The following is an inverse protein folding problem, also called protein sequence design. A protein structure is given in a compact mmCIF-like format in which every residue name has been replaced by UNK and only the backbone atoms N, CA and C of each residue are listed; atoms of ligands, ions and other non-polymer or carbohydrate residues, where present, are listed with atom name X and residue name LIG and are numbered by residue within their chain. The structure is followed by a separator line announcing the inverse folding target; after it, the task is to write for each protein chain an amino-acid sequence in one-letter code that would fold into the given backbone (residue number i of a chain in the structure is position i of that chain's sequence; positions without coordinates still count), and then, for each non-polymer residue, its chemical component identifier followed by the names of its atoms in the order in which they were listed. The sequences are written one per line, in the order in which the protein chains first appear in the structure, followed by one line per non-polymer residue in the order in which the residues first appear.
data_IF_665942435869
#
_entry.id   IF_665942435869
#
_cell.length_a   1.000
_cell.length_b   1.000
_cell.length_c   1.000
_cell.angle_alpha   90.00
_cell.angle_beta   90.00
_cell.angle_gamma   90.00
#
_symmetry.space_group_name_H-M   'P 1'
#
loop_
_entity.id
_entity.type
_entity.pdbx_description
1 polymer ?
#
# COMPACT_ATOMS: atom_id res chain seq x y z
N UNK A 1 -9.84 15.27 1.81
CA UNK A 1 -9.51 16.04 0.37
C UNK A 1 -8.39 16.63 0.89
N UNK A 2 -7.99 17.39 2.04
CA UNK A 2 -6.61 17.63 2.72
C UNK A 2 -5.73 16.77 2.28
N UNK A 3 -5.85 15.77 2.59
CA UNK A 3 -5.21 14.60 2.53
C UNK A 3 -4.15 14.47 0.75
N UNK A 4 -5.21 14.66 0.42
CA UNK A 4 -4.96 14.42 -1.26
C UNK A 4 -4.41 15.55 -2.00
N UNK A 5 -4.53 16.72 -1.70
CA UNK A 5 -3.92 17.84 -1.66
C UNK A 5 -2.56 18.27 -1.12
N UNK A 6 -2.19 17.77 -0.20
CA UNK A 6 -0.91 17.71 0.23
C UNK A 6 -0.47 16.72 -0.34
N UNK A 7 -0.84 15.66 -0.87
CA UNK A 7 -0.28 14.64 -1.83
C UNK A 7 0.44 15.37 -2.91
N UNK A 8 -0.62 15.69 -3.60
CA UNK A 8 0.10 16.55 -5.10
C UNK A 8 0.58 17.59 -4.77
N UNK A 9 0.68 18.34 -3.72
CA UNK A 9 1.97 19.15 -3.57
C UNK A 9 3.01 18.79 -3.86
N UNK A 10 3.18 17.85 -2.72
CA UNK A 10 4.36 16.74 -2.95
C UNK A 10 4.72 16.14 -4.20
N UNK A 11 3.75 15.91 -4.75
CA UNK A 11 3.85 15.08 -6.47
C UNK A 11 4.52 16.10 -7.27
N UNK A 12 4.19 17.64 -7.34
CA UNK A 12 5.12 18.36 -8.13
C UNK A 12 6.42 18.74 -7.86
N UNK A 13 6.77 18.35 -6.34
CA UNK A 13 7.90 19.09 -5.92
C UNK A 13 9.02 18.21 -6.46
N UNK A 14 8.73 16.63 -6.21
CA UNK A 14 9.39 15.44 -6.31
C UNK A 14 9.69 15.12 -7.86
N UNK A 15 9.38 15.69 -8.50
CA UNK A 15 9.39 15.60 -10.22
C UNK A 15 11.10 14.99 -10.52
N UNK A 16 12.02 15.64 -9.79
CA UNK A 16 13.32 14.87 -10.03
C UNK A 16 13.91 13.62 -9.40
N UNK A 17 13.19 13.36 -8.31
CA UNK A 17 13.98 12.24 -7.61
C UNK A 17 12.64 11.17 -7.60
N UNK A 18 11.92 10.88 -8.74
CA UNK A 18 11.36 10.00 -8.99
C UNK A 18 11.57 8.50 -8.53
N UNK A 19 12.56 8.71 -9.05
CA UNK A 19 13.37 6.71 -8.96
C UNK A 19 13.68 6.30 -7.87
N UNK A 20 14.11 7.49 -6.68
CA UNK A 20 14.27 6.67 -5.67
C UNK A 20 13.33 6.94 -4.67
N UNK A 21 12.27 7.66 -4.78
CA UNK A 21 10.66 7.97 -4.22
C UNK A 21 10.49 6.35 -4.04
N UNK A 22 9.69 5.77 -5.31
CA UNK A 22 9.24 4.14 -5.16
C UNK A 22 10.27 3.51 -4.47
N UNK A 23 11.71 3.22 -4.49
CA UNK A 23 11.91 2.05 -4.12
C UNK A 23 12.21 2.72 -2.45
N UNK A 24 12.30 3.88 -2.27
CA UNK A 24 12.36 4.13 -1.18
C UNK A 24 10.97 4.34 0.48
N UNK A 25 9.83 4.11 -0.20
CA UNK A 25 8.91 3.96 0.14
C UNK A 25 8.40 2.29 0.37
N UNK A 26 8.45 1.70 -0.79
CA UNK A 26 8.33 0.34 -0.69
C UNK A 26 9.45 -0.41 0.51
N UNK A 27 10.77 -0.05 0.09
CA UNK A 27 11.52 -0.71 1.28
C UNK A 27 11.31 -0.18 2.84
N UNK A 28 10.84 1.27 2.95
CA UNK A 28 10.25 1.52 4.38
C UNK A 28 9.45 0.68 4.89
N UNK A 29 8.08 0.73 4.26
CA UNK A 29 7.08 -0.31 4.15
C UNK A 29 7.41 -1.69 4.47
N UNK A 30 7.84 -2.64 3.39
CA UNK A 30 8.67 -3.76 4.36
C UNK A 30 9.28 -3.67 5.23
N UNK A 31 10.39 -2.89 5.67
CA UNK A 31 10.87 -3.08 6.91
C UNK A 31 9.79 -2.84 8.57
N UNK A 32 9.03 -1.40 8.09
CA UNK A 32 7.99 -1.06 8.52
C UNK A 32 7.19 -2.38 9.46
N UNK A 33 6.73 -3.13 8.14
CA UNK A 33 6.02 -4.14 8.26
C UNK A 33 6.39 -5.49 9.26
N UNK A 34 7.79 -5.86 8.28
CA UNK A 34 8.28 -6.95 9.13
C UNK A 34 8.81 -6.26 11.18
N UNK A 35 8.87 -5.07 10.91
CA UNK A 35 9.31 -5.18 12.45
C UNK A 35 8.50 -4.91 13.78
N UNK A 36 6.91 -4.27 13.15
CA UNK A 36 5.93 -4.40 13.65
C UNK A 36 5.07 -5.60 13.68
N UNK A 37 4.81 -6.29 12.65
CA UNK A 37 4.45 -7.67 12.88
C UNK A 37 5.04 -8.25 13.59
N UNK A 38 6.86 -8.25 13.90
CA UNK A 38 7.36 -9.09 14.95
C UNK A 38 7.28 -8.13 16.37
N UNK A 39 6.76 -7.49 16.05
CA UNK A 39 6.41 -6.40 17.66
C UNK A 39 4.86 -6.71 18.02
N UNK A 40 4.24 -6.99 17.34
CA UNK A 40 2.66 -7.00 17.78
C UNK A 40 2.76 -8.43 18.03
N UNK A 41 3.52 -9.48 17.59
CA UNK A 41 3.81 -11.12 18.08
C UNK A 41 4.14 -11.30 19.11
N UNK A 42 5.13 -10.39 19.73
CA UNK A 42 5.47 -10.37 20.95
C UNK A 42 4.77 -10.01 22.10
N UNK A 43 3.72 -8.56 21.88
CA UNK A 43 3.12 -7.89 22.68
C UNK A 43 1.97 -9.07 22.66
N UNK A 44 1.28 -9.41 22.15
CA UNK A 44 -0.06 -10.54 22.28
C UNK A 44 0.59 -11.70 23.12
N UNK A 45 1.85 -12.64 22.50
CA UNK A 45 2.11 -13.58 23.43
C UNK A 45 2.82 -12.93 24.95
N UNK A 46 3.44 -11.81 24.97
CA UNK A 46 3.41 -11.17 26.50
C UNK A 46 2.41 -11.14 27.40
N UNK A 47 1.26 -10.44 26.44
CA UNK A 47 -0.09 -10.36 27.28
C UNK A 47 -0.62 -11.56 27.26
N UNK A 48 -0.44 -13.12 27.04
CA UNK A 48 -1.31 -14.24 26.86
C UNK A 48 -0.31 -15.34 27.99
N UNK A 49 1.22 -15.33 27.75
CA UNK A 49 1.87 -16.30 28.32
C UNK A 49 2.85 -16.05 28.49
N UNK A 50 3.79 -15.51 29.70
CA UNK A 50 4.76 -14.99 30.34
C UNK A 50 5.78 -16.11 30.40
N UNK A 51 5.49 -17.35 29.57
CA UNK A 51 6.55 -18.09 29.81
C UNK A 51 7.72 -18.91 28.46
N UNK A 52 6.88 -18.03 27.67
CA UNK A 52 6.69 -18.78 26.24
C UNK A 52 8.62 -18.18 25.70
N UNK A 53 9.55 -18.51 25.01
CA UNK A 53 10.91 -17.69 24.21
C UNK A 53 10.45 -17.47 23.21
N UNK A 54 10.05 -15.64 23.27
CA UNK A 54 9.71 -15.13 21.66
C UNK A 54 11.03 -15.86 20.92
N UNK A 55 10.44 -15.93 19.63
CA UNK A 55 11.57 -15.93 18.73
C UNK A 55 11.33 -14.85 17.83
N UNK A 56 12.13 -14.33 17.06
CA UNK A 56 11.87 -13.37 16.07
C UNK A 56 12.19 -14.36 14.30
N UNK A 57 10.69 -14.26 13.71
CA UNK A 57 10.34 -14.87 12.67
C UNK A 57 10.58 -13.70 11.39
N UNK A 58 12.07 -14.68 10.76
CA UNK A 58 12.64 -14.26 10.19
C UNK A 58 11.15 -14.22 7.76
N UNK A 59 10.02 -15.02 8.54
CA UNK A 59 9.25 -15.48 7.64
C UNK A 59 8.31 -13.64 7.60
N UNK A 60 8.34 -12.79 8.10
CA UNK A 60 7.52 -11.86 8.16
C UNK A 60 8.79 -10.97 7.14
N UNK A 61 9.78 -11.11 7.33
CA UNK A 61 10.51 -9.66 5.87
C UNK A 61 10.75 -10.65 4.50
N UNK A 62 10.30 -11.72 4.46
CA UNK A 62 10.35 -12.61 3.28
C UNK A 62 8.92 -12.51 2.74
N UNK A 63 7.80 -12.52 3.80
CA UNK A 63 6.20 -11.92 2.89
C UNK A 63 6.02 -10.74 2.93
N UNK A 64 6.94 -9.44 3.42
CA UNK A 64 6.78 -8.33 3.33
C UNK A 64 7.66 -8.02 1.92
N UNK A 65 8.56 -8.39 1.76
CA UNK A 65 9.47 -8.46 0.53
C UNK A 65 8.84 -8.52 -0.65
N UNK A 66 8.40 -10.12 -0.63
CA UNK A 66 7.53 -10.58 -1.67
C UNK A 66 6.35 -9.83 -2.23
N UNK A 67 5.41 -10.02 -0.95
CA UNK A 67 4.36 -9.27 -1.16
C UNK A 67 4.28 -7.56 -1.87
N UNK A 68 5.10 -6.73 -0.86
CA UNK A 68 5.06 -5.43 -1.13
C UNK A 68 5.59 -5.25 -2.94
N UNK A 69 6.66 -5.68 -2.55
CA UNK A 69 7.76 -5.41 -3.96
C UNK A 69 6.76 -6.16 -5.38
N UNK A 70 6.51 -7.02 -4.89
CA UNK A 70 5.53 -8.09 -6.02
C UNK A 70 4.23 -7.31 -6.55
N UNK A 71 3.90 -6.29 -5.59
CA UNK A 71 2.32 -5.72 -5.81
C UNK A 71 3.10 -4.11 -6.53
N UNK A 72 4.13 -4.00 -6.15
CA UNK A 72 4.53 -2.86 -6.45
C UNK A 72 4.78 -2.52 -7.98
N UNK A 73 5.55 -3.58 -8.21
CA UNK A 73 5.95 -4.23 -10.18
C UNK A 73 4.62 -4.51 -10.61
N UNK A 74 3.83 -5.39 -10.44
CA UNK A 74 3.03 -6.55 -11.02
C UNK A 74 1.97 -5.29 -11.63
N UNK A 75 1.29 -4.70 -10.53
CA UNK A 75 0.06 -4.00 -11.02
C UNK A 75 -0.05 -3.19 -11.77
N UNK A 76 1.21 -2.13 -11.34
CA UNK A 76 1.22 -1.22 -12.43
C UNK A 76 1.62 -0.87 -13.74
N UNK A 77 2.30 -2.24 -14.01
CA UNK A 77 2.68 -2.88 -15.21
C UNK A 77 1.41 -3.48 -15.63
N UNK A 78 0.36 -3.74 -15.10
CA UNK A 78 -0.81 -4.82 -15.24
C UNK A 78 -1.92 -3.84 -15.88
N UNK A 79 -1.98 -2.70 -15.15
CA UNK A 79 -2.44 -1.26 -15.69
C UNK A 79 -2.26 -0.22 -17.03
N UNK A 80 -0.92 -0.70 -17.34
CA UNK A 80 -0.45 0.28 -18.77
C UNK A 80 -0.50 -1.12 -19.41
N UNK A 81 -0.25 -1.85 -19.24
CA UNK A 81 -0.74 -3.08 -20.52
C UNK A 81 -2.06 -3.02 -20.60
N UNK A 82 -3.21 -2.71 -20.04
CA UNK A 82 -4.53 -2.76 -20.54
C UNK A 82 -4.66 -1.09 -20.82
N UNK A 83 -4.29 -0.30 -20.28
CA UNK A 83 -4.21 1.58 -20.69
C UNK A 83 -3.77 1.35 -22.38
N UNK A 84 -2.59 0.39 -22.56
CA UNK A 84 -1.87 0.72 -24.32
C UNK A 84 -3.14 -0.51 -25.00
N UNK A 85 -3.67 -1.37 -24.60
CA UNK A 85 -4.96 -2.28 -25.12
C UNK A 85 -5.95 -1.01 -25.72
N UNK A 86 -6.22 0.15 -24.56
CA UNK A 86 -6.97 1.12 -24.88
C UNK A 86 -6.74 2.30 -25.95
N UNK A 87 -5.55 2.30 -26.50
CA UNK A 87 -4.87 2.84 -27.46
C UNK A 87 -4.24 4.43 -26.39
N UNK A 88 -4.12 4.20 -25.40
CA UNK A 88 -3.70 5.88 -24.54
C UNK A 88 -2.12 5.49 -24.49
N UNK A 89 -1.56 6.21 -24.61
CA UNK A 89 0.00 6.30 -24.06
C UNK A 89 0.84 6.78 -23.22
N UNK A 90 -0.29 5.72 -21.65
CA UNK A 90 0.73 6.85 -20.92
C UNK A 90 1.96 5.81 -20.39
N UNK A 91 2.61 6.93 -19.37
CA UNK A 91 3.84 6.65 -19.26
C UNK A 91 4.60 5.55 -17.93
N UNK A 92 4.83 4.76 -18.04
CA UNK A 92 5.19 3.82 -17.16
C UNK A 92 5.73 4.31 -15.83
N UNK A 93 6.27 5.00 -15.62
CA UNK A 93 7.38 5.69 -14.77
C UNK A 93 6.06 6.49 -14.06
N UNK A 94 5.53 7.10 -14.54
CA UNK A 94 4.21 7.85 -13.83
C UNK A 94 3.38 7.29 -13.32
N UNK A 95 2.84 5.96 -13.81
CA UNK A 95 1.56 4.96 -12.96
C UNK A 95 2.72 4.40 -11.89
N UNK A 96 4.34 3.86 -11.99
CA UNK A 96 4.84 3.01 -10.70
C UNK A 96 4.84 4.00 -10.06
N UNK A 97 5.15 5.58 -9.97
CA UNK A 97 4.74 6.46 -9.13
C UNK A 97 4.38 6.78 -8.05
N UNK A 98 3.02 7.01 -9.26
CA UNK A 98 1.59 7.26 -8.85
C UNK A 98 1.11 5.78 -7.91
N UNK A 99 1.27 4.89 -7.76
CA UNK A 99 0.78 3.73 -7.02
C UNK A 99 1.81 3.73 -6.08
N UNK A 100 2.85 3.52 -6.16
CA UNK A 100 4.20 3.75 -4.89
C UNK A 100 3.89 4.81 -4.09
N UNK A 101 3.39 5.83 -4.40
CA UNK A 101 2.86 6.70 -3.34
C UNK A 101 1.90 6.64 -2.70
N UNK A 102 1.02 5.64 -3.33
CA UNK A 102 -0.29 5.23 -2.56
C UNK A 102 -0.01 4.14 -1.11
N UNK A 103 1.28 4.03 -1.29
CA UNK A 103 1.80 2.96 -0.15
C UNK A 103 2.61 3.91 0.98
N UNK A 104 2.55 5.21 0.93
CA UNK A 104 2.90 6.02 2.02
C UNK A 104 2.09 5.93 2.75
N UNK A 105 0.49 6.16 2.75
CA UNK A 105 -0.59 5.82 3.69
C UNK A 105 -0.42 4.44 4.66
N UNK A 106 0.40 3.34 4.14
CA UNK A 106 0.18 2.33 5.18
C UNK A 106 1.66 2.03 5.97
N UNK A 107 2.54 3.17 5.58
CA UNK A 107 3.51 3.50 6.35
C UNK A 107 2.85 4.12 8.35
N UNK A 108 1.98 4.96 8.59
CA UNK A 108 1.55 5.10 9.59
C UNK A 108 0.29 4.63 10.38
N UNK A 109 -0.14 3.71 8.85
CA UNK A 109 -0.99 2.58 8.74
C UNK A 109 -0.21 1.28 10.17
N UNK A 110 0.94 1.23 9.75
CA UNK A 110 1.65 -0.03 10.27
C UNK A 110 1.84 -0.02 11.65
N UNK A 111 2.26 1.89 11.97
CA UNK A 111 2.09 1.60 13.14
C UNK A 111 0.80 1.93 14.68
N UNK A 112 0.08 2.31 14.34
CA UNK A 112 -1.81 2.09 14.34
C UNK A 112 -1.88 1.15 14.69
N UNK A 113 -1.41 0.20 13.82
CA UNK A 113 -1.88 -1.32 14.04
C UNK A 113 -1.43 -2.27 14.99
N UNK A 114 -0.05 -1.56 15.84
CA UNK A 114 0.98 -2.25 16.64
C UNK A 114 -0.75 -2.33 17.75
N UNK A 115 -1.58 -1.25 17.92
CA UNK A 115 -2.70 -1.70 19.75
C UNK A 115 -3.11 -2.80 19.16
N UNK A 116 -2.96 -3.57 20.14
CA UNK A 116 -3.75 -5.02 20.57
C UNK A 116 -4.94 -5.12 20.77
N UNK A 117 -5.96 -4.43 19.79
CA UNK A 117 -7.14 -4.41 19.44
C UNK A 117 -7.45 -4.39 18.29
N UNK A 118 -8.35 -5.87 18.06
CA UNK A 118 -8.83 -6.59 16.72
C UNK A 118 -9.75 -5.43 16.36
N UNK A 119 -11.13 -5.25 16.48
CA UNK A 119 -11.76 -4.51 15.78
C UNK A 119 -11.35 -2.84 15.30
N UNK A 120 -10.20 -2.49 16.34
CA UNK A 120 -9.63 -1.41 15.64
C UNK A 120 -8.87 -1.43 14.78
N UNK A 121 -7.82 -2.68 14.57
CA UNK A 121 -6.90 -2.75 13.66
C UNK A 121 -7.87 -2.84 12.09
N UNK A 122 -8.99 -3.71 12.30
CA UNK A 122 -9.97 -4.06 10.87
C UNK A 122 -10.30 -2.26 10.57
N UNK A 123 -11.01 -1.42 11.34
CA UNK A 123 -11.06 -0.33 11.15
C UNK A 123 -10.31 0.56 10.35
N UNK A 124 -8.87 0.72 11.29
CA UNK A 124 -7.59 1.67 10.55
C UNK A 124 -7.48 0.84 9.49
N UNK A 125 -7.39 -0.37 8.95
CA UNK A 125 -6.52 -0.73 7.88
C UNK A 125 -7.78 -0.56 6.66
N UNK A 126 -8.80 -1.19 6.86
CA UNK A 126 -10.45 -0.70 5.59
C UNK A 126 -10.34 0.94 5.59
N UNK A 127 -10.14 1.91 6.42
CA UNK A 127 -9.90 3.50 6.46
C UNK A 127 -8.96 3.22 5.71
N UNK A 128 -7.58 2.93 5.76
CA UNK A 128 -6.20 2.81 5.63
C UNK A 128 -6.71 3.20 3.43
N UNK A 129 -6.88 1.86 3.57
CA UNK A 129 -7.19 1.04 2.27
C UNK A 129 -8.06 1.96 0.99
N UNK A 130 -9.10 2.40 2.00
CA UNK A 130 -10.01 3.33 0.95
C UNK A 130 -9.72 4.23 0.50
N UNK A 131 -8.30 5.39 1.78
CA UNK A 131 -7.71 6.29 1.45
C UNK A 131 -6.60 5.72 0.22
N UNK A 132 -6.28 4.94 0.13
CA UNK A 132 -5.52 4.44 -0.39
C UNK A 132 -5.97 4.64 -2.00
N UNK A 133 -7.26 4.22 -2.39
CA UNK A 133 -8.22 3.41 -3.54
C UNK A 133 -8.52 4.73 -4.21
N UNK A 134 -8.97 5.45 -2.94
CA UNK A 134 -9.46 7.12 -3.47
C UNK A 134 -8.48 7.94 -4.35
N UNK A 135 -7.40 8.30 -3.61
CA UNK A 135 -6.03 9.07 -4.23
C UNK A 135 -5.75 8.07 -5.34
N UNK A 136 -5.65 6.71 -5.61
CA UNK A 136 -5.53 6.05 -6.99
C UNK A 136 -6.42 6.78 -8.07
N UNK A 137 -7.81 6.69 -7.61
CA UNK A 137 -8.65 6.51 -8.46
C UNK A 137 -9.02 8.29 -8.72
N UNK A 138 -8.53 9.13 -7.98
CA UNK A 138 -8.67 10.94 -8.29
C UNK A 138 -7.37 10.88 -9.33
N UNK A 139 -6.21 10.27 -8.90
CA UNK A 139 -5.13 10.44 -10.42
C UNK A 139 -5.58 9.66 -11.34
N UNK A 140 -5.95 8.56 -11.41
CA UNK A 140 -6.70 7.44 -12.64
C UNK A 140 -7.71 8.18 -13.43
N UNK A 141 -8.61 9.25 -12.89
CA UNK A 141 -9.32 10.25 -13.98
C UNK A 141 -8.33 10.88 -14.92
N UNK A 142 -7.88 11.64 -14.21
CA UNK A 142 -6.64 12.74 -15.23
C UNK A 142 -6.04 11.60 -16.93
N UNK A 143 -6.46 10.35 -16.78
CA UNK A 143 -5.62 10.00 -18.06
C UNK A 143 -6.35 8.64 -18.46
N UNK A 144 -8.14 9.50 -18.59
CA UNK A 144 -8.84 8.32 -19.14
C UNK A 144 -10.07 9.19 -19.36
N UNK A 145 -10.47 9.53 -20.97
CA UNK A 145 -11.50 10.17 -21.29
C UNK A 145 -12.96 9.66 -21.24
N UNK A 146 -12.96 8.01 -21.41
CA UNK A 146 -14.12 7.32 -21.18
C UNK A 146 -14.72 7.29 -20.12
N UNK A 147 -16.20 7.07 -19.79
CA UNK A 147 -16.77 6.78 -18.45
C UNK A 147 -17.03 5.74 -18.24
N UNK A 148 -17.25 4.34 -19.21
CA UNK A 148 -16.93 3.21 -18.44
C UNK A 148 -15.75 2.81 -17.83
N UNK A 149 -14.60 2.81 -19.30
CA UNK A 149 -13.63 2.39 -18.70
C UNK A 149 -12.76 3.30 -17.64
N UNK A 150 -13.11 4.25 -17.51
CA UNK A 150 -12.64 4.50 -16.14
C UNK A 150 -13.25 4.19 -14.63
N UNK A 151 -14.45 3.72 -15.14
CA UNK A 151 -15.52 2.52 -13.89
C UNK A 151 -14.79 1.18 -13.84
N UNK A 152 -14.49 0.74 -14.69
CA UNK A 152 -13.77 -0.37 -14.68
C UNK A 152 -12.50 -0.66 -13.91
N UNK A 153 -11.83 0.76 -14.64
CA UNK A 153 -10.26 0.79 -13.79
C UNK A 153 -10.41 1.19 -12.48
N UNK A 154 -11.10 2.34 -12.27
CA UNK A 154 -11.50 2.78 -10.55
C UNK A 154 -11.82 1.50 -9.41
N UNK A 155 -12.81 0.56 -10.04
CA UNK A 155 -13.44 -0.47 -9.55
C UNK A 155 -12.62 -1.77 -9.32
N UNK A 156 -11.30 -1.70 -10.14
CA UNK A 156 -10.22 -2.82 -10.10
C UNK A 156 -8.85 -2.28 -9.27
N UNK A 157 -8.89 -0.83 -9.25
CA UNK A 157 -8.05 -0.18 -8.63
C UNK A 157 -8.46 -0.28 -6.95
N UNK A 158 -9.94 -0.17 -6.90
CA UNK A 158 -10.44 -0.46 -5.37
C UNK A 158 -10.16 -1.95 -4.47
N UNK A 159 -10.65 -2.79 -5.79
CA UNK A 159 -10.02 -4.06 -5.20
C UNK A 159 -8.57 -4.61 -4.95
N UNK A 160 -8.13 -3.97 -5.99
CA UNK A 160 -6.83 -4.08 -5.59
C UNK A 160 -5.98 -3.65 -3.92
N UNK A 161 -6.33 -2.15 -4.26
CA UNK A 161 -5.81 -1.45 -2.71
C UNK A 161 -5.97 -2.10 -2.07
N UNK A 162 -7.96 -2.42 -1.48
CA UNK A 162 -8.08 -3.26 -0.71
C UNK A 162 -7.78 -4.64 -0.30
N UNK A 163 -7.47 -5.34 -1.22
CA UNK A 163 -6.78 -6.43 -0.92
C UNK A 163 -5.49 -6.71 -0.32
N UNK A 164 -4.69 -5.28 -1.35
CA UNK A 164 -3.40 -5.02 -0.02
C UNK A 164 -3.47 -5.14 1.37
N UNK A 165 -4.11 -4.25 1.81
CA UNK A 165 -5.19 -3.82 2.74
C UNK A 165 -5.09 -4.76 3.41
N UNK A 166 -6.04 -5.79 3.33
CA UNK A 166 -6.49 -7.01 4.11
C UNK A 166 -5.07 -8.11 4.21
N UNK A 167 -4.52 -8.14 3.12
CA UNK A 167 -3.22 -8.93 3.51
C UNK A 167 -2.28 -8.45 4.27
N UNK A 168 -2.15 -7.03 4.47
CA UNK A 168 -1.46 -6.13 5.79
C UNK A 168 -1.78 -7.25 6.74
N UNK A 169 -3.10 -6.25 6.86
CA UNK A 169 -3.28 -6.99 8.11
C UNK A 169 -3.65 -8.49 8.41
N UNK A 170 -3.86 -9.48 7.74
CA UNK A 170 -3.76 -10.76 7.82
C UNK A 170 -2.75 -11.41 7.66
N UNK A 171 -1.63 -10.96 7.47
CA UNK A 171 -0.05 -11.43 7.09
C UNK A 171 0.36 -11.29 8.34
N UNK A 172 0.60 -9.89 8.75
CA UNK A 172 1.31 -9.43 9.84
C UNK A 172 1.03 -8.95 10.91
N UNK A 173 -0.37 -8.86 11.23
CA UNK A 173 -0.93 -8.11 12.15
C UNK A 173 -2.56 -9.32 12.28
N UNK A 174 -1.74 -10.88 12.82
CA UNK A 174 -3.01 -11.82 12.70
C UNK A 174 -4.10 -11.11 14.19
#
# INVERSE_FOLDING_TARGET
MIICEISLLVLISFCSYIRYGLIWITTTLVFMLASFGNWATYLMQKHSDGTTSWSFDVGYINAAAVGIYGYAVVVPMSFKFLLQYLGSNASLVRFWCMWGYSFSIFIPTALLLLIPVEILRWIIILIAGSASSCFVALNLKSYIEGANDLKMMVVAAFLLQMALAIFIKVWFFP
#
